data_IF_322700978208
#
_entry.id   IF_322700978208
#
_cell.length_a   1.000
_cell.length_b   1.000
_cell.length_c   1.000
_cell.angle_alpha   90.00
_cell.angle_beta   90.00
_cell.angle_gamma   90.00
#
_symmetry.space_group_name_H-M   'P 1'
#
loop_
_entity.id
_entity.type
_entity.pdbx_description
1 polymer ?
#
# COMPACT_ATOMS: atom_id res chain seq x y z
N UNK A 1 45.79 15.78 46.71
CA UNK A 1 45.46 17.30 45.86
C UNK A 1 45.44 16.49 44.15
N UNK A 2 44.49 15.66 44.01
CA UNK A 2 44.21 15.12 42.47
C UNK A 2 43.22 15.90 41.54
N UNK A 3 43.99 16.01 40.72
CA UNK A 3 43.54 16.05 39.44
C UNK A 3 42.59 15.14 38.87
N UNK A 4 41.14 15.48 38.52
CA UNK A 4 40.38 14.51 37.78
C UNK A 4 39.50 15.23 36.70
N UNK A 5 39.62 14.96 35.74
CA UNK A 5 39.67 15.51 34.22
C UNK A 5 37.67 14.97 34.28
N UNK A 6 37.02 16.15 34.12
CA UNK A 6 35.68 16.10 33.39
C UNK A 6 35.87 16.25 32.18
N UNK A 7 34.84 15.57 31.69
CA UNK A 7 35.29 15.44 29.69
C UNK A 7 34.23 16.66 29.45
N UNK A 8 34.99 17.41 28.59
CA UNK A 8 33.95 18.57 27.60
C UNK A 8 33.02 17.94 27.62
N UNK A 9 31.77 18.26 27.64
CA UNK A 9 30.52 17.54 26.35
C UNK A 9 30.68 18.65 25.27
N UNK A 10 30.84 18.37 23.99
CA UNK A 10 30.88 18.67 22.65
C UNK A 10 29.66 19.36 22.60
N UNK A 11 29.79 20.52 21.95
CA UNK A 11 28.13 21.67 21.82
C UNK A 11 28.05 21.58 20.19
N UNK A 12 28.07 19.76 19.56
CA UNK A 12 27.35 19.72 18.30
C UNK A 12 26.13 18.67 18.18
N UNK A 13 25.67 18.09 20.18
CA UNK A 13 24.61 17.78 20.31
C UNK A 13 23.26 18.21 20.63
N UNK A 14 23.37 19.46 19.69
CA UNK A 14 22.38 20.04 19.26
C UNK A 14 21.24 20.32 18.29
N UNK A 15 21.33 19.16 17.72
CA UNK A 15 20.32 18.77 16.55
C UNK A 15 19.59 17.98 16.33
N UNK A 16 18.98 17.51 18.05
CA UNK A 16 18.02 16.36 17.34
C UNK A 16 16.83 17.07 17.85
N UNK A 17 15.98 17.29 17.08
CA UNK A 17 14.84 18.21 17.12
C UNK A 17 13.53 16.42 17.65
N UNK A 18 13.34 16.42 19.19
CA UNK A 18 12.55 16.20 19.69
C UNK A 18 11.34 16.50 19.57
N UNK A 19 10.09 15.84 18.75
CA UNK A 19 8.75 16.50 18.38
C UNK A 19 8.18 15.32 19.73
N UNK A 20 8.03 16.31 20.75
CA UNK A 20 7.31 16.21 21.77
C UNK A 20 6.05 16.16 21.01
N UNK A 21 4.62 15.28 21.05
CA UNK A 21 3.78 15.33 20.65
C UNK A 21 2.82 15.42 22.11
N UNK A 22 1.86 16.44 21.96
CA UNK A 22 1.05 16.80 22.76
C UNK A 22 -0.31 15.70 22.88
N UNK A 23 -0.51 15.08 23.83
CA UNK A 23 -2.14 14.36 23.52
C UNK A 23 -3.19 15.20 23.72
N UNK A 24 -3.23 16.45 23.24
CA UNK A 24 -4.70 17.00 23.20
C UNK A 24 -4.92 17.86 22.36
N UNK A 25 -4.68 16.79 21.01
CA UNK A 25 -5.23 17.49 20.11
C UNK A 25 -6.96 16.61 19.28
N UNK A 26 -8.23 17.23 18.78
CA UNK A 26 -9.07 16.35 18.63
C UNK A 26 -8.43 15.75 17.22
N UNK A 27 -8.80 14.62 16.98
CA UNK A 27 -8.47 13.64 15.71
C UNK A 27 -8.75 13.93 14.89
N UNK A 28 -8.27 15.01 14.65
CA UNK A 28 -8.25 15.27 12.71
C UNK A 28 -7.63 14.26 11.92
N UNK A 29 -8.37 12.91 11.59
CA UNK A 29 -7.58 11.74 11.22
C UNK A 29 -6.92 12.55 9.36
N UNK A 30 -5.61 12.62 9.90
CA UNK A 30 -4.64 12.55 8.82
C UNK A 30 -5.24 11.44 7.60
N UNK A 31 -5.00 12.36 6.37
CA UNK A 31 -5.46 10.83 5.79
C UNK A 31 -4.39 10.21 5.65
N UNK A 32 -4.83 8.77 5.65
CA UNK A 32 -4.01 7.87 5.86
C UNK A 32 -3.26 7.46 4.36
N UNK A 33 -2.13 7.76 4.33
CA UNK A 33 -0.74 8.00 2.71
C UNK A 33 -1.67 6.38 1.91
N UNK A 34 -1.99 6.67 0.69
CA UNK A 34 -1.86 5.47 -0.04
C UNK A 34 -0.65 4.71 0.06
N UNK A 35 -1.18 3.28 0.62
CA UNK A 35 0.26 2.45 0.57
C UNK A 35 0.08 1.43 -0.24
N UNK A 36 1.11 1.17 -1.37
CA UNK A 36 0.81 0.38 -2.60
C UNK A 36 2.28 -0.64 -2.21
N UNK A 37 2.20 -1.97 -2.07
CA UNK A 37 2.63 -3.16 -1.64
C UNK A 37 2.92 -3.89 -2.46
N UNK A 38 3.95 -3.57 -3.96
CA UNK A 38 3.76 -4.44 -4.84
C UNK A 38 5.23 -5.15 -5.14
N UNK A 39 4.92 -6.28 -5.92
CA UNK A 39 5.79 -6.85 -6.66
C UNK A 39 6.51 -6.78 -7.85
N UNK A 40 5.62 -5.58 -8.54
CA UNK A 40 6.09 -5.32 -10.36
C UNK A 40 6.41 -3.60 -9.66
N UNK A 41 7.15 -3.01 -10.41
CA UNK A 41 7.46 -1.57 -10.56
C UNK A 41 6.45 -0.85 -12.14
N UNK A 42 5.69 -1.10 -12.84
CA UNK A 42 4.88 -0.74 -13.58
C UNK A 42 4.34 1.10 -13.23
N UNK A 43 4.77 1.68 -13.69
CA UNK A 43 4.67 3.01 -13.28
C UNK A 43 3.09 3.83 -13.74
N UNK A 44 2.66 2.92 -14.49
CA UNK A 44 0.99 3.11 -14.77
C UNK A 44 0.21 2.66 -13.56
N UNK A 45 0.41 1.87 -12.86
CA UNK A 45 -0.47 1.66 -11.73
C UNK A 45 -0.57 3.06 -10.59
N UNK A 46 0.47 3.70 -10.72
CA UNK A 46 0.34 4.52 -9.69
C UNK A 46 -0.73 6.15 -9.95
N UNK A 47 -0.80 5.59 -11.42
CA UNK A 47 -1.67 7.23 -12.54
C UNK A 47 -3.08 6.43 -12.05
N UNK A 48 -3.53 5.39 -11.70
CA UNK A 48 -4.80 4.67 -11.70
C UNK A 48 -5.20 5.96 -11.01
N UNK A 49 -6.99 5.70 -11.09
CA UNK A 49 -8.16 6.58 -10.04
C UNK A 49 -8.29 5.94 -8.46
N UNK A 50 -6.93 5.95 -7.41
CA UNK A 50 -7.21 4.69 -6.72
C UNK A 50 -8.52 5.55 -5.20
N UNK A 51 -8.48 6.65 -5.74
CA UNK A 51 -9.56 7.86 -4.84
C UNK A 51 -11.00 7.15 -4.74
N UNK A 52 -10.98 6.42 -6.16
CA UNK A 52 -12.45 6.30 -6.36
C UNK A 52 -12.77 4.61 -6.33
N UNK A 53 -14.07 4.23 -5.48
CA UNK A 53 -13.92 2.51 -5.50
C UNK A 53 -14.01 2.15 -6.89
N UNK A 54 -13.72 1.09 -6.66
CA UNK A 54 -12.92 0.17 -8.14
C UNK A 54 -14.50 -0.23 -8.73
N UNK A 55 -15.78 -0.23 -8.34
CA UNK A 55 -17.17 -0.11 -8.93
C UNK A 55 -17.29 1.17 -9.99
N UNK A 56 -16.70 2.05 -9.30
CA UNK A 56 -16.95 3.50 -9.78
C UNK A 56 -15.92 4.22 -11.42
N UNK A 57 -14.95 3.32 -11.53
CA UNK A 57 -13.81 3.67 -12.40
C UNK A 57 -14.55 3.57 -13.96
N UNK A 58 -13.67 4.64 -14.74
CA UNK A 58 -14.25 4.28 -15.98
C UNK A 58 -14.12 3.47 -16.57
N UNK A 59 -15.20 2.86 -17.49
CA UNK A 59 -15.17 1.83 -18.20
C UNK A 59 -13.99 2.00 -19.43
N UNK A 60 -13.52 3.20 -19.92
CA UNK A 60 -12.35 2.79 -20.52
C UNK A 60 -10.88 2.43 -20.29
N UNK A 61 -10.86 2.14 -18.94
CA UNK A 61 -9.68 1.75 -18.34
C UNK A 61 -10.25 0.31 -17.88
N UNK A 62 -10.76 -0.30 -18.31
CA UNK A 62 -11.72 -1.83 -17.88
C UNK A 62 -11.29 -2.61 -19.03
N UNK A 63 -11.24 -3.81 -18.72
CA UNK A 63 -11.19 -4.76 -19.77
C UNK A 63 -12.21 -5.55 -19.65
N UNK A 64 -12.80 -6.01 -20.71
CA UNK A 64 -14.58 -6.43 -20.98
C UNK A 64 -14.11 -7.82 -20.88
N UNK A 65 -13.55 -8.95 -19.90
CA UNK A 65 -13.34 -10.55 -19.67
C UNK A 65 -14.16 -10.94 -18.94
N UNK A 66 -14.49 -11.77 -19.30
CA UNK A 66 -16.19 -12.99 -18.50
C UNK A 66 -14.59 -12.87 -17.09
N UNK A 67 -16.02 -12.54 -15.86
CA UNK A 67 -15.96 -12.92 -14.91
C UNK A 67 -16.54 -13.90 -14.18
N UNK A 68 -15.98 -14.95 -13.22
CA UNK A 68 -17.06 -15.89 -12.93
C UNK A 68 -17.75 -15.09 -11.56
N UNK A 69 -18.65 -16.02 -10.82
CA UNK A 69 -19.14 -15.87 -9.65
C UNK A 69 -18.78 -15.02 -8.87
N UNK A 70 -18.08 -13.71 -8.26
CA UNK A 70 -17.46 -13.10 -7.13
C UNK A 70 -18.78 -12.57 -6.33
N UNK A 71 -18.26 -12.70 -5.05
CA UNK A 71 -19.08 -11.56 -4.19
C UNK A 71 -18.62 -10.68 -3.94
N UNK A 72 -16.95 -10.30 -4.42
CA UNK A 72 -16.54 -8.92 -4.09
C UNK A 72 -16.15 -7.92 -5.81
N UNK A 73 -16.54 -7.13 -5.36
CA UNK A 73 -16.25 -5.69 -6.65
C UNK A 73 -14.79 -6.50 -7.46
N UNK A 74 -14.83 -7.29 -8.63
CA UNK A 74 -13.46 -7.52 -9.42
C UNK A 74 -13.77 -6.81 -10.68
N UNK A 75 -12.95 -6.13 -11.31
CA UNK A 75 -12.72 -4.99 -12.05
C UNK A 75 -11.26 -5.48 -12.94
N UNK A 76 -11.50 -5.98 -14.16
CA UNK A 76 -9.68 -6.58 -15.33
C UNK A 76 -9.41 -5.10 -15.41
N UNK A 77 -8.07 -4.58 -15.64
CA UNK A 77 -7.78 -3.16 -15.66
C UNK A 77 -6.89 -2.95 -16.23
N UNK A 78 -6.75 -2.41 -18.08
CA UNK A 78 -5.86 -2.63 -18.50
C UNK A 78 -4.39 -1.44 -18.08
N UNK A 79 -3.41 -2.04 -18.16
CA UNK A 79 -2.34 -1.35 -17.25
C UNK A 79 -0.91 -1.53 -18.36
N UNK A 80 -1.03 -0.05 -19.41
CA UNK A 80 -0.25 -0.19 -20.36
C UNK A 80 -0.80 -1.79 -21.37
N UNK A 81 -0.12 -2.32 -21.60
CA UNK A 81 0.05 -3.49 -22.72
C UNK A 81 -0.69 -5.09 -22.24
N UNK A 82 -0.60 -4.63 -21.08
CA UNK A 82 -0.96 -6.24 -19.72
C UNK A 82 -2.09 -5.95 -19.06
N UNK A 83 -3.25 -6.88 -18.51
CA UNK A 83 -4.75 -6.91 -18.46
C UNK A 83 -4.04 -7.10 -16.72
N UNK A 84 -4.78 -6.43 -15.82
CA UNK A 84 -4.33 -6.77 -14.41
C UNK A 84 -5.90 -7.14 -13.39
N UNK A 85 -6.31 -8.13 -13.04
CA UNK A 85 -7.17 -8.71 -11.94
C UNK A 85 -7.37 -7.99 -10.52
N UNK A 86 -8.20 -6.44 -10.21
CA UNK A 86 -8.30 -6.12 -9.42
C UNK A 86 -9.71 -6.67 -8.70
N UNK A 87 -9.18 -6.36 -7.41
CA UNK A 87 -10.61 -6.97 -6.16
C UNK A 87 -9.99 -5.68 -5.18
N UNK A 88 -11.73 -5.01 -5.20
CA UNK A 88 -11.82 -4.20 -3.49
C UNK A 88 -12.57 -5.03 -2.58
N UNK A 89 -12.30 -5.08 -1.49
CA UNK A 89 -12.02 -6.45 -0.39
C UNK A 89 -11.52 -5.09 0.83
N UNK A 90 -11.69 -6.12 2.22
CA UNK A 90 -11.18 -5.64 3.08
C UNK A 90 -9.94 -5.81 3.30
N UNK A 91 -8.72 -4.62 4.29
CA UNK A 91 -7.84 -4.88 4.05
C UNK A 91 -7.01 -6.02 4.36
N UNK A 92 -7.35 -6.77 5.94
CA UNK A 92 -7.17 -7.99 6.67
C UNK A 92 -7.03 -9.43 5.41
N UNK A 93 -8.15 -8.60 4.72
CA UNK A 93 -8.53 -10.32 3.54
C UNK A 93 -7.20 -9.70 2.48
N UNK A 94 -7.48 -8.79 1.72
CA UNK A 94 -6.19 -8.19 0.97
C UNK A 94 -4.63 -8.60 1.21
N UNK A 95 -4.40 -8.33 2.42
CA UNK A 95 -2.73 -9.01 3.09
C UNK A 95 -3.02 -10.10 2.96
N UNK A 96 -3.84 -10.91 3.41
CA UNK A 96 -3.67 -12.48 3.18
C UNK A 96 -4.05 -13.00 1.85
N UNK A 97 -4.99 -12.49 1.17
CA UNK A 97 -4.59 -12.88 -0.07
C UNK A 97 -3.39 -13.18 -1.30
N UNK A 98 -3.07 -11.75 -0.84
CA UNK A 98 -1.62 -11.73 -1.11
C UNK A 98 -0.56 -12.31 -1.06
N UNK A 99 -0.04 -12.80 0.47
CA UNK A 99 0.82 -13.31 1.17
C UNK A 99 0.38 -14.66 0.64
N UNK A 100 -1.26 -15.72 0.61
CA UNK A 100 -0.94 -16.85 0.32
C UNK A 100 -1.02 -17.24 -1.40
N UNK A 101 -1.21 -16.23 -2.67
CA UNK A 101 -0.81 -16.06 -3.67
C UNK A 101 0.89 -16.34 -3.64
N UNK A 102 1.42 -15.46 -3.20
CA UNK A 102 3.13 -15.24 -3.14
C UNK A 102 3.56 -16.66 -2.15
N UNK A 103 2.61 -17.44 -1.23
CA UNK A 103 3.09 -18.68 -0.87
C UNK A 103 3.21 -19.43 -2.02
N UNK A 104 1.98 -19.92 -2.48
CA UNK A 104 1.57 -20.86 -3.84
C UNK A 104 2.42 -20.24 -5.01
N UNK A 105 3.18 -19.40 -5.39
CA UNK A 105 3.76 -18.91 -6.31
C UNK A 105 5.29 -19.81 -6.09
N UNK A 106 5.58 -19.75 -4.68
CA UNK A 106 7.24 -20.42 -4.25
C UNK A 106 6.63 -21.69 -4.10
N UNK A 107 5.71 -22.40 -4.21
CA UNK A 107 5.26 -23.65 -4.45
C UNK A 107 5.09 -24.28 -6.35
N UNK A 108 5.19 -23.33 -7.12
CA UNK A 108 5.43 -23.27 -8.34
C UNK A 108 3.86 -23.89 -9.02
N UNK A 109 2.79 -23.66 -8.17
CA UNK A 109 1.86 -24.13 -8.42
C UNK A 109 1.00 -23.29 -9.65
N UNK A 110 -0.30 -23.95 -10.27
CA UNK A 110 -0.55 -23.06 -11.62
C UNK A 110 -1.99 -22.02 -10.55
N UNK A 111 -0.95 -20.74 -10.30
CA UNK A 111 -1.94 -19.63 -9.97
C UNK A 111 -1.48 -18.47 -10.69
N UNK A 112 -2.62 -17.35 -10.05
CA UNK A 112 -2.67 -15.83 -10.80
C UNK A 112 -0.61 -15.33 -10.25
N UNK A 113 0.13 -14.56 -10.92
CA UNK A 113 0.76 -13.68 -10.13
C UNK A 113 -0.08 -12.86 -9.20
N UNK A 114 0.56 -12.82 -8.51
CA UNK A 114 0.65 -11.16 -6.77
C UNK A 114 1.38 -10.82 -7.23
N UNK A 115 0.41 -9.06 -7.75
CA UNK A 115 0.95 -8.16 -8.65
C UNK A 115 0.91 -7.25 -7.08
N UNK A 116 0.31 -6.28 -6.71
CA UNK A 116 0.13 -5.67 -5.48
C UNK A 116 -0.66 -5.53 -4.74
N UNK A 117 -0.86 -5.15 -3.19
CA UNK A 117 -1.56 -4.77 -2.37
C UNK A 117 -1.75 -3.55 -2.51
N UNK A 118 -3.18 -2.66 -2.14
CA UNK A 118 -2.73 -1.00 -1.84
C UNK A 118 -4.26 -1.27 -0.63
N UNK A 119 -3.37 -0.02 0.06
CA UNK A 119 -4.48 0.09 1.31
C UNK A 119 -4.27 1.67 1.63
N UNK A 120 -5.21 1.87 2.64
CA UNK A 120 -5.29 3.47 2.95
C UNK A 120 -5.83 4.35 1.78
N UNK A 121 -6.90 3.47 1.16
CA UNK A 121 -7.99 3.99 0.44
C UNK A 121 -9.04 4.86 0.88
N UNK A 122 -8.87 6.08 0.78
CA UNK A 122 -10.43 7.13 1.60
C UNK A 122 -11.10 6.95 0.44
N UNK A 123 -12.48 6.77 0.58
CA UNK A 123 -13.47 7.19 -0.56
C UNK A 123 -15.07 7.94 0.32
#
# INVERSE_FOLDING_TARGET
>A
MELTDLPQMDPRVLKATSVKADPTAPATAEPQALKITAASSNPKMFTLPWEKPLATWPDELLANLPRGISRHVVRFVHVGDSVYAMKEITRNVAEREYELLRRLEKLELPTVEPIAVVTGRHT
#
